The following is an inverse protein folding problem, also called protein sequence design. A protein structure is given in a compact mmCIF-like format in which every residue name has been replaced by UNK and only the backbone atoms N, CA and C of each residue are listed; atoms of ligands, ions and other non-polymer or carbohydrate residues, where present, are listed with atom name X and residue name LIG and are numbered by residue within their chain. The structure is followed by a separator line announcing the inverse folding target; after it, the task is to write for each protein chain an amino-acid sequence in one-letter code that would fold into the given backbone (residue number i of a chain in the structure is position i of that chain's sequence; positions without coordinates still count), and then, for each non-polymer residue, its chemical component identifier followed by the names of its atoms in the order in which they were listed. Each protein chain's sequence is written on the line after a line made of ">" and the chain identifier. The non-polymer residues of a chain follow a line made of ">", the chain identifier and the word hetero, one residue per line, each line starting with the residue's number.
data_IF_481105356154
#
_entry.id   IF_481105356154
#
_cell.length_a   1.000
_cell.length_b   1.000
_cell.length_c   1.000
_cell.angle_alpha   90.00
_cell.angle_beta   90.00
_cell.angle_gamma   90.00
#
_symmetry.space_group_name_H-M   'P 1'
#
loop_
_entity.id
_entity.type
_entity.pdbx_description
1 polymer ?
#
# COMPACT_ATOMS: atom_id res chain seq x y z
N UNK A 1 19.33 -2.22 -1.77
CA UNK A 1 18.22 -3.23 -1.70
C UNK A 1 18.67 -4.42 -1.19
N UNK A 2 20.34 -4.33 -1.09
CA UNK A 2 21.07 -5.75 -1.23
C UNK A 2 21.01 -6.37 0.22
N UNK A 3 20.98 -5.81 1.18
CA UNK A 3 20.81 -5.87 2.46
C UNK A 3 19.44 -7.05 2.77
N UNK A 4 18.32 -6.96 1.93
CA UNK A 4 16.91 -7.35 1.85
C UNK A 4 17.17 -8.48 1.01
N UNK A 5 17.70 -8.72 0.31
CA UNK A 5 17.91 -9.32 -1.10
C UNK A 5 17.81 -11.11 -0.76
N UNK A 6 18.51 -11.41 0.53
CA UNK A 6 18.63 -13.15 0.96
C UNK A 6 17.25 -13.25 1.21
N UNK A 7 16.26 -12.24 1.65
CA UNK A 7 14.84 -12.81 2.02
C UNK A 7 13.78 -12.61 0.62
N UNK A 8 14.23 -11.21 0.12
CA UNK A 8 12.99 -10.63 -0.82
C UNK A 8 13.20 -11.35 -2.08
N UNK A 9 14.46 -11.95 -2.20
CA UNK A 9 14.59 -12.71 -3.96
C UNK A 9 13.54 -13.66 -3.94
N UNK A 10 13.27 -14.59 -2.74
CA UNK A 10 12.51 -15.66 -3.15
C UNK A 10 11.79 -16.18 -1.81
N UNK A 11 10.88 -14.94 -1.34
CA UNK A 11 9.76 -14.58 -0.93
C UNK A 11 8.81 -13.50 -1.03
N UNK A 12 7.29 -13.34 -1.18
CA UNK A 12 7.09 -11.97 -1.10
C UNK A 12 7.34 -11.25 -0.11
N UNK A 13 7.83 -9.84 -0.25
CA UNK A 13 8.09 -9.19 0.83
C UNK A 13 7.10 -8.09 0.94
N UNK A 14 5.91 -7.93 1.76
CA UNK A 14 5.54 -7.31 1.70
C UNK A 14 5.41 -6.30 2.96
N UNK A 15 5.06 -5.01 1.83
CA UNK A 15 5.65 -3.13 2.70
C UNK A 15 4.39 -2.64 2.62
N UNK A 16 4.18 -1.43 3.79
CA UNK A 16 3.13 -0.67 3.80
C UNK A 16 4.28 0.81 3.96
N UNK A 17 4.20 2.35 3.27
CA UNK A 17 4.74 3.28 3.20
C UNK A 17 4.79 4.09 5.00
N UNK A 18 5.75 4.56 5.10
CA UNK A 18 5.56 5.54 6.35
C UNK A 18 5.73 6.82 6.11
N UNK A 19 5.99 7.57 7.43
CA UNK A 19 6.47 8.55 7.22
C UNK A 19 8.13 9.54 6.58
N UNK A 20 8.82 8.23 7.07
CA UNK A 20 10.50 8.41 6.23
C UNK A 20 10.54 8.12 4.85
N UNK A 21 9.22 7.42 4.34
CA UNK A 21 8.84 7.23 2.54
C UNK A 21 8.46 8.51 2.22
N UNK A 22 8.12 9.55 2.91
CA UNK A 22 7.75 10.52 1.93
C UNK A 22 8.58 11.69 1.37
N UNK A 23 10.11 11.45 1.39
CA UNK A 23 11.00 12.25 1.01
C UNK A 23 10.75 11.97 -1.04
N UNK A 24 11.12 13.27 -1.68
CA UNK A 24 10.53 13.29 -3.14
C UNK A 24 9.63 13.00 -3.14
N UNK A 25 8.02 12.99 -2.47
CA UNK A 25 6.78 12.34 -2.72
C UNK A 25 6.55 11.04 -2.83
N UNK A 26 7.47 10.02 -2.13
CA UNK A 26 6.91 9.08 -2.33
C UNK A 26 7.95 8.05 -2.96
N UNK A 27 8.87 8.84 -4.04
CA UNK A 27 9.40 8.40 -4.97
C UNK A 27 10.21 6.96 -5.29
N UNK A 28 11.06 7.09 -3.72
CA UNK A 28 12.12 6.22 -3.68
C UNK A 28 10.89 4.98 -3.28
N UNK A 29 9.96 4.96 -2.54
CA UNK A 29 9.22 3.53 -1.80
C UNK A 29 7.92 3.64 -3.39
N UNK A 30 7.65 4.47 -3.92
CA UNK A 30 6.56 3.75 -5.11
C UNK A 30 7.87 2.90 -6.40
N UNK A 31 8.48 3.47 -6.66
CA UNK A 31 9.56 2.82 -7.62
C UNK A 31 10.42 1.49 -7.26
N UNK A 32 10.14 1.48 -5.56
CA UNK A 32 11.53 0.25 -5.12
C UNK A 32 10.43 -1.08 -5.20
N UNK A 33 9.33 -0.65 -4.64
CA UNK A 33 8.46 -1.80 -4.09
C UNK A 33 7.20 -2.10 -5.02
N UNK A 34 7.09 -3.28 -5.03
CA UNK A 34 6.25 -3.97 -6.39
C UNK A 34 5.11 -4.68 -5.56
N UNK A 35 3.40 -3.80 -4.92
CA UNK A 35 2.50 -4.50 -4.60
C UNK A 35 1.45 -4.50 -5.11
N UNK A 36 0.56 -5.70 -4.64
CA UNK A 36 -0.96 -6.06 -5.01
C UNK A 36 -0.92 -4.58 -5.78
N UNK A 37 -2.19 -4.94 -7.32
CA UNK A 37 -2.13 -3.29 -7.84
C UNK A 37 -1.41 -1.56 -7.91
N UNK A 38 -0.23 -1.90 -7.51
CA UNK A 38 1.01 -1.12 -7.51
C UNK A 38 0.48 0.04 -8.94
N UNK A 39 -0.03 -0.21 -9.85
CA UNK A 39 -0.78 0.75 -11.36
C UNK A 39 -1.74 1.32 -10.88
N UNK A 40 -2.74 0.91 -9.91
CA UNK A 40 -3.70 1.61 -9.25
C UNK A 40 -3.72 2.79 -8.38
N UNK A 41 -2.62 2.40 -7.51
CA UNK A 41 -2.50 3.13 -6.29
C UNK A 41 -0.89 3.32 -5.93
N UNK A 42 0.38 3.02 -6.86
CA UNK A 42 1.49 3.35 -6.53
C UNK A 42 2.13 2.61 -5.59
N UNK A 43 1.14 1.60 -5.03
CA UNK A 43 1.88 0.38 -3.65
C UNK A 43 1.98 1.17 -2.54
N UNK A 44 0.99 2.12 -2.56
CA UNK A 44 0.68 3.14 -1.22
C UNK A 44 -0.49 2.85 -0.52
N UNK A 45 -1.72 2.02 -1.06
CA UNK A 45 -2.68 1.15 -0.53
C UNK A 45 -2.79 0.12 -1.22
N UNK A 46 -3.48 -1.43 -1.04
CA UNK A 46 -3.67 -2.57 -1.51
C UNK A 46 -4.20 -3.28 -0.47
N UNK A 47 -4.58 -4.87 -0.68
CA UNK A 47 -5.02 -5.68 -0.26
C UNK A 47 -4.83 -6.96 -0.91
N UNK A 48 -4.46 -8.02 -0.07
CA UNK A 48 -4.50 -9.72 -0.67
C UNK A 48 -5.09 -10.62 0.32
N UNK A 49 -5.52 -11.88 -0.42
CA UNK A 49 -5.95 -13.03 0.15
C UNK A 49 -4.39 -13.84 0.38
N UNK A 50 -4.26 -14.34 1.72
CA UNK A 50 -3.56 -14.84 1.78
C UNK A 50 -3.86 -17.11 2.94
N UNK A 51 -4.95 -17.27 2.04
CA UNK A 51 -5.66 -18.87 2.63
C UNK A 51 -6.74 -17.74 3.38
N UNK A 52 -7.64 -18.13 4.90
CA UNK A 52 -8.19 -17.59 5.38
C UNK A 52 -8.13 -16.44 5.52
N UNK A 53 -6.92 -15.06 5.58
CA UNK A 53 -6.70 -14.50 5.66
C UNK A 53 -7.16 -13.02 4.42
N UNK A 54 -7.38 -11.95 4.69
CA UNK A 54 -7.71 -10.85 3.92
C UNK A 54 -6.65 -9.83 4.97
N UNK A 55 -5.74 -9.07 4.07
CA UNK A 55 -4.69 -8.19 4.45
C UNK A 55 -4.66 -6.98 3.94
N UNK A 56 -4.46 -6.13 4.53
CA UNK A 56 -4.86 -4.30 3.82
C UNK A 56 -3.75 -3.45 4.44
N UNK A 57 -3.88 -3.21 3.59
CA UNK A 57 -1.80 -2.24 3.96
C UNK A 57 -2.87 -0.85 3.49
N UNK A 58 -3.01 0.09 4.52
CA UNK A 58 -3.53 1.56 4.23
C UNK A 58 -2.66 2.60 4.41
N UNK A 59 -2.51 3.22 3.43
CA UNK A 59 -1.47 5.00 3.71
C UNK A 59 -2.00 6.01 4.66
N UNK A 60 -1.23 5.77 6.01
CA UNK A 60 -1.13 6.76 6.87
C UNK A 60 -1.30 8.30 6.54
N UNK A 61 0.00 7.84 5.64
CA UNK A 61 0.86 9.06 4.70
C UNK A 61 -0.63 10.14 4.18
N UNK A 62 -1.46 9.44 3.74
CA UNK A 62 -2.93 10.46 2.88
C UNK A 62 -3.20 11.27 4.05
N UNK A 63 -3.19 10.41 5.39
CA UNK A 63 -4.21 11.62 6.48
C UNK A 63 -3.09 12.67 6.99
N UNK A 64 -1.64 12.11 6.88
CA UNK A 64 -0.62 13.82 7.52
C UNK A 64 -0.22 14.30 6.62
N UNK A 65 0.06 13.96 5.29
CA UNK A 65 0.44 15.06 4.34
C UNK A 65 -0.88 15.03 3.72
N UNK A 66 -1.28 16.46 3.59
CA UNK A 66 -3.01 16.56 3.56
C UNK A 66 -2.10 17.92 2.41
N UNK A 67 -0.89 18.48 2.22
CA UNK A 67 -0.93 19.32 1.36
C UNK A 67 -0.54 19.04 -0.03
N UNK A 68 -0.83 17.30 -0.19
CA UNK A 68 -0.50 16.84 -1.58
C UNK A 68 -2.18 16.25 -1.77
N UNK A 69 -3.34 17.15 -1.21
CA UNK A 69 -4.48 17.63 -1.42
C UNK A 69 -5.24 16.34 -0.72
N UNK A 70 -6.51 16.20 -0.93
CA UNK A 70 -7.58 15.70 -0.31
C UNK A 70 -8.62 14.22 -0.96
N UNK A 71 -7.60 14.51 -2.18
CA UNK A 71 -8.37 13.12 -3.39
C UNK A 71 -7.80 11.46 -2.65
N UNK A 72 -6.59 11.42 -2.58
CA UNK A 72 -6.07 10.44 -1.78
C UNK A 72 -6.83 9.70 -0.64
N UNK A 73 -7.02 11.03 0.11
CA UNK A 73 -7.82 10.44 1.45
C UNK A 73 -9.20 9.97 1.09
N UNK A 74 -10.28 10.58 0.42
CA UNK A 74 -11.46 10.27 0.03
C UNK A 74 -10.98 8.74 -0.90
N UNK A 75 -9.93 8.69 -1.86
CA UNK A 75 -9.99 7.57 -2.78
C UNK A 75 -9.42 6.31 -1.57
N UNK A 76 -8.55 5.90 -0.89
CA UNK A 76 -8.67 5.35 0.31
C UNK A 76 -9.66 4.72 0.60
N UNK A 77 -10.33 5.87 1.43
CA UNK A 77 -11.59 5.44 2.18
C UNK A 77 -12.59 4.90 1.16
N UNK A 78 -12.97 5.25 0.39
CA UNK A 78 -14.32 4.65 -0.81
C UNK A 78 -13.41 3.00 -1.37
N UNK A 79 -12.24 3.20 -1.49
CA UNK A 79 -11.52 1.97 -1.96
C UNK A 79 -11.45 0.94 -0.66
N UNK A 80 -11.72 1.27 0.39
CA UNK A 80 -11.34 0.17 1.41
C UNK A 80 -12.35 -0.06 1.87
N UNK A 81 -13.59 0.85 1.96
CA UNK A 81 -15.46 0.24 2.00
C UNK A 81 -15.77 -0.98 1.27
N UNK A 82 -15.48 -0.61 -0.52
CA UNK A 82 -15.24 -1.40 -1.27
C UNK A 82 -14.94 -3.14 -1.01
N UNK A 83 -13.22 -2.89 -0.99
CA UNK A 83 -12.37 -3.65 -0.44
C UNK A 83 -13.13 -4.59 1.06
N UNK A 84 -13.58 -4.39 2.00
CA UNK A 84 -14.37 -4.79 3.20
C UNK A 84 -15.47 -5.65 2.36
N UNK A 85 -15.88 -5.00 1.73
CA UNK A 85 -17.48 -5.40 1.29
C UNK A 85 -17.59 -6.55 0.62
N UNK A 86 -16.35 -6.48 -0.43
CA UNK A 86 -15.56 -7.74 -1.30
C UNK A 86 -15.17 -8.92 -0.13
N UNK A 87 -14.47 -8.41 0.86
CA UNK A 87 -13.92 -9.97 1.48
C UNK A 87 -14.76 -9.89 2.50
N UNK A 88 -15.78 -9.66 2.72
CA UNK A 88 -16.74 -10.56 3.54
C UNK A 88 -18.46 -10.94 3.30
N UNK A 89 -18.48 -10.89 2.04
CA UNK A 89 -19.08 -12.01 0.60
C UNK A 89 -19.26 -13.15 1.31
N UNK A 90 -20.39 -13.98 2.02
CA UNK A 90 -20.51 -15.23 1.63
C UNK A 90 -19.66 -16.43 0.64
#
# INVERSE_FOLDING_TARGET
>A
MDQIQPIAAYIPYMTCPGNHESDHNFTHYKNRFTMPNYKSYESMMYSWNLGPIHFISLSTEFYYFLQYGLKPVFRQYEWLEKDLQEATKP
#
